data_IF_589012728046
#
_entry.id   IF_589012728046
#
_cell.length_a   1.000
_cell.length_b   1.000
_cell.length_c   1.000
_cell.angle_alpha   90.00
_cell.angle_beta   90.00
_cell.angle_gamma   90.00
#
_symmetry.space_group_name_H-M   'P 1'
#
loop_
_entity.id
_entity.type
_entity.pdbx_description
1 polymer ?
#
# COMPACT_ATOMS: atom_id res chain seq x y z
N UNK A 1 38.34 -31.81 -63.20
CA UNK A 1 37.13 -31.51 -61.95
C UNK A 1 35.98 -31.69 -61.70
N UNK A 2 36.04 -32.60 -60.91
CA UNK A 2 34.70 -33.60 -61.00
C UNK A 2 33.75 -33.00 -60.91
N UNK A 3 32.43 -32.92 -61.34
CA UNK A 3 31.36 -32.18 -61.59
C UNK A 3 30.17 -32.70 -60.04
N UNK A 4 30.66 -33.78 -59.45
CA UNK A 4 30.45 -34.27 -58.56
C UNK A 4 30.23 -33.52 -57.24
N UNK A 5 31.24 -33.09 -57.09
CA UNK A 5 31.83 -31.91 -55.71
C UNK A 5 31.06 -30.66 -56.04
N UNK A 6 30.84 -29.67 -57.22
CA UNK A 6 30.00 -29.00 -57.25
C UNK A 6 28.72 -28.88 -56.77
N UNK A 7 28.40 -30.12 -57.15
CA UNK A 7 26.86 -29.84 -57.26
C UNK A 7 26.70 -30.19 -55.61
N UNK A 8 27.59 -30.86 -54.58
CA UNK A 8 27.36 -31.11 -53.16
C UNK A 8 27.42 -29.70 -52.02
N UNK A 9 28.59 -28.00 -53.22
CA UNK A 9 28.67 -27.54 -52.50
C UNK A 9 27.59 -26.41 -53.20
N UNK A 10 26.67 -26.34 -54.07
CA UNK A 10 25.56 -26.07 -54.23
C UNK A 10 24.08 -26.72 -53.70
N UNK A 11 24.03 -27.93 -53.08
CA UNK A 11 23.12 -28.20 -52.33
C UNK A 11 23.23 -27.59 -50.52
N UNK A 12 24.36 -27.52 -50.31
CA UNK A 12 24.73 -27.21 -49.03
C UNK A 12 24.70 -25.84 -48.44
N UNK A 13 25.04 -24.64 -49.69
CA UNK A 13 24.77 -23.24 -49.66
C UNK A 13 23.25 -22.99 -49.73
N UNK A 14 22.83 -24.07 -50.33
CA UNK A 14 20.65 -23.82 -50.44
C UNK A 14 20.25 -24.01 -49.02
N UNK A 15 21.27 -24.84 -48.57
CA UNK A 15 20.64 -25.67 -47.30
C UNK A 15 21.07 -24.33 -46.11
N UNK A 16 22.29 -23.57 -46.25
CA UNK A 16 22.50 -22.83 -45.32
C UNK A 16 21.50 -21.29 -45.11
N UNK A 17 21.30 -21.04 -47.01
CA UNK A 17 20.67 -19.92 -46.87
C UNK A 17 18.74 -20.14 -46.34
N UNK A 18 18.31 -21.37 -46.66
CA UNK A 18 17.34 -21.40 -45.77
C UNK A 18 17.16 -21.67 -44.31
N UNK A 19 18.22 -22.07 -43.84
CA UNK A 19 18.61 -21.99 -41.95
C UNK A 19 18.30 -20.53 -42.16
N UNK A 20 19.18 -19.71 -42.19
CA UNK A 20 19.53 -18.21 -42.46
C UNK A 20 18.03 -17.61 -42.48
N UNK A 21 17.47 -17.86 -43.47
CA UNK A 21 15.78 -17.21 -43.56
C UNK A 21 14.61 -17.30 -42.46
N UNK A 22 15.17 -18.80 -41.82
CA UNK A 22 13.82 -18.78 -40.88
C UNK A 22 14.50 -18.57 -39.48
N UNK A 23 15.70 -18.25 -39.34
CA UNK A 23 16.15 -17.55 -37.91
C UNK A 23 15.94 -16.40 -37.62
N UNK A 24 15.75 -15.22 -39.02
CA UNK A 24 15.45 -14.04 -38.73
C UNK A 24 14.33 -14.05 -38.78
N UNK A 25 13.13 -14.87 -39.06
CA UNK A 25 11.62 -14.74 -39.26
C UNK A 25 10.94 -14.61 -37.60
N UNK A 26 11.88 -15.64 -36.71
CA UNK A 26 11.48 -16.14 -35.74
C UNK A 26 11.96 -15.28 -34.54
N UNK A 27 13.00 -14.53 -34.47
CA UNK A 27 13.34 -13.31 -33.98
C UNK A 27 12.18 -12.42 -33.47
N UNK A 28 11.68 -11.92 -34.79
CA UNK A 28 10.89 -10.80 -34.83
C UNK A 28 9.63 -11.15 -34.49
N UNK A 29 9.42 -12.37 -34.60
CA UNK A 29 7.93 -12.98 -33.99
C UNK A 29 8.05 -13.08 -32.34
N UNK A 30 9.25 -13.80 -31.52
CA UNK A 30 9.52 -13.67 -30.16
C UNK A 30 9.76 -12.07 -29.53
N UNK A 31 10.16 -10.93 -30.32
CA UNK A 31 10.47 -9.99 -29.96
C UNK A 31 8.90 -8.94 -29.67
N UNK A 32 8.06 -9.30 -31.06
CA UNK A 32 6.98 -8.28 -31.10
C UNK A 32 5.53 -9.07 -29.49
N UNK A 33 5.61 -10.29 -29.38
CA UNK A 33 5.12 -10.60 -27.96
C UNK A 33 5.61 -9.96 -27.08
N UNK A 34 7.06 -10.48 -26.35
CA UNK A 34 7.35 -9.88 -25.71
C UNK A 34 7.39 -8.12 -24.60
N UNK A 35 7.41 -8.00 -26.31
CA UNK A 35 6.92 -6.08 -26.12
C UNK A 35 5.76 -5.95 -25.12
N UNK A 36 4.64 -6.50 -26.32
CA UNK A 36 3.07 -6.48 -25.80
C UNK A 36 3.00 -6.63 -24.30
N UNK A 37 3.65 -7.66 -24.12
CA UNK A 37 3.57 -8.54 -22.69
C UNK A 37 4.23 -7.32 -21.35
N UNK A 38 5.33 -6.73 -21.67
CA UNK A 38 5.83 -5.86 -20.71
C UNK A 38 5.11 -4.36 -20.79
N UNK A 39 4.79 -3.95 -21.92
CA UNK A 39 4.13 -3.11 -21.88
C UNK A 39 2.99 -2.67 -20.61
N UNK A 40 1.80 -3.60 -20.80
CA UNK A 40 0.83 -3.91 -20.01
C UNK A 40 1.16 -4.10 -18.50
N UNK A 41 2.38 -4.70 -17.98
CA UNK A 41 2.80 -4.79 -16.94
C UNK A 41 3.24 -3.53 -16.58
N UNK A 42 4.10 -2.61 -16.92
CA UNK A 42 4.41 -1.11 -16.50
C UNK A 42 3.14 -0.21 -16.10
N UNK A 43 1.82 -0.59 -16.80
CA UNK A 43 0.92 0.37 -16.93
C UNK A 43 0.31 -0.39 -15.58
N UNK A 44 0.29 -1.48 -15.12
CA UNK A 44 -0.32 -1.82 -14.07
C UNK A 44 0.37 -1.38 -12.71
N UNK A 45 1.87 -1.83 -13.15
CA UNK A 45 3.11 -1.33 -11.66
C UNK A 45 2.69 0.40 -11.43
N UNK A 46 2.62 1.14 -12.50
CA UNK A 46 2.67 2.73 -12.17
C UNK A 46 1.31 2.93 -11.24
N UNK A 47 -0.04 2.24 -11.43
CA UNK A 47 -1.23 2.33 -11.10
C UNK A 47 -1.08 1.58 -9.48
N UNK A 48 -0.40 0.72 -9.45
CA UNK A 48 -0.28 0.28 -8.01
C UNK A 48 0.62 1.23 -6.80
N UNK A 49 1.64 2.25 -7.36
CA UNK A 49 2.32 2.80 -6.44
C UNK A 49 1.19 4.18 -6.26
N UNK A 50 0.18 4.31 -6.82
CA UNK A 50 -0.54 5.83 -6.92
C UNK A 50 -1.35 5.26 -5.66
N UNK A 51 -1.31 4.17 -5.33
CA UNK A 51 -2.80 3.61 -4.71
C UNK A 51 -2.04 3.50 -3.18
N UNK A 52 -0.88 3.96 -2.72
CA UNK A 52 -0.46 4.08 -1.14
C UNK A 52 -1.31 4.78 -0.46
N UNK A 53 -2.32 4.35 0.11
CA UNK A 53 -3.24 5.27 1.22
C UNK A 53 -1.81 5.69 2.19
N UNK A 54 -1.38 6.61 2.80
CA UNK A 54 -0.79 7.27 3.78
C UNK A 54 -0.98 6.04 4.73
N UNK A 55 -0.13 4.90 5.09
CA UNK A 55 0.14 4.07 6.45
C UNK A 55 -0.12 5.48 7.48
N UNK A 56 -1.42 4.69 8.29
CA UNK A 56 -1.27 5.90 9.61
C UNK A 56 -0.42 5.00 10.64
N UNK A 57 0.71 5.02 10.65
CA UNK A 57 1.70 4.92 12.08
C UNK A 57 1.30 5.97 13.09
N UNK A 58 1.14 4.70 14.31
CA UNK A 58 1.32 5.70 15.44
C UNK A 58 2.58 5.12 16.36
N UNK A 59 3.31 6.86 16.82
CA UNK A 59 4.76 6.49 17.10
C UNK A 59 4.71 6.89 18.62
N UNK A 60 3.32 6.25 19.36
CA UNK A 60 3.31 6.70 21.05
C UNK A 60 3.23 4.92 21.52
N UNK A 61 3.43 5.81 22.48
CA UNK A 61 3.05 4.03 23.76
C UNK A 61 1.59 3.59 24.08
N UNK A 62 1.34 2.02 23.18
CA UNK A 62 -0.28 1.59 23.23
C UNK A 62 -0.37 1.01 24.70
N UNK A 63 -0.90 1.74 25.89
CA UNK A 63 -1.53 0.72 26.74
C UNK A 63 -2.92 0.26 26.74
N UNK A 64 -2.84 -1.39 27.43
CA UNK A 64 -4.06 -1.68 27.59
C UNK A 64 -4.35 -1.87 28.90
N UNK A 65 -6.11 -1.11 29.18
CA UNK A 65 -6.52 -1.18 30.56
C UNK A 65 -7.90 -2.29 30.50
N UNK A 66 -8.37 -3.08 31.37
CA UNK A 66 -9.60 -3.58 31.29
C UNK A 66 -10.82 -3.98 32.49
N UNK A 67 -11.15 -2.90 32.29
CA UNK A 67 -12.61 -2.61 32.83
C UNK A 67 -13.22 -3.66 33.16
N UNK A 68 -14.30 -4.40 34.34
CA UNK A 68 -14.14 -2.90 35.41
C UNK A 68 -12.88 -3.61 37.23
N UNK A 69 -12.16 -4.43 36.66
CA UNK A 69 -10.93 -4.81 37.12
C UNK A 69 -10.04 -3.46 37.43
N UNK A 70 -9.77 -2.93 36.28
CA UNK A 70 -9.17 -1.82 36.43
C UNK A 70 -9.90 -0.71 36.90
N UNK A 71 -9.15 0.41 37.49
CA UNK A 71 -9.91 2.16 37.46
C UNK A 71 -9.70 2.44 35.99
N UNK A 72 -10.52 2.38 34.82
CA UNK A 72 -10.20 2.76 33.43
C UNK A 72 -10.52 4.27 33.44
N UNK A 73 -11.83 4.65 34.43
CA UNK A 73 -12.06 6.29 34.66
C UNK A 73 -10.57 7.22 34.79
N UNK A 74 -10.15 6.40 36.03
CA UNK A 74 -8.61 7.22 36.58
C UNK A 74 -7.81 7.13 35.66
N UNK A 75 -7.24 6.41 34.86
CA UNK A 75 -6.36 5.87 34.21
C UNK A 75 -6.82 7.12 32.98
N UNK A 76 -7.41 6.88 32.28
CA UNK A 76 -7.71 8.00 31.08
C UNK A 76 -7.91 9.59 31.39
N UNK A 77 -8.54 9.97 33.11
CA UNK A 77 -8.36 10.88 33.17
C UNK A 77 -6.76 11.63 33.50
N UNK A 78 -5.93 10.65 34.05
CA UNK A 78 -4.73 10.40 33.91
C UNK A 78 -3.64 10.99 33.11
N UNK A 79 -4.31 10.06 31.90
CA UNK A 79 -3.89 10.09 30.88
C UNK A 79 -4.01 11.63 29.82
N UNK A 80 -5.18 11.87 29.84
CA UNK A 80 -6.06 13.02 29.11
C UNK A 80 -5.25 14.83 29.92
N UNK A 81 -5.08 14.63 31.39
CA UNK A 81 -4.01 15.26 31.91
C UNK A 81 -2.43 15.30 31.59
N UNK A 82 -2.32 14.64 31.18
CA UNK A 82 -0.77 14.85 30.46
C UNK A 82 -0.64 15.71 28.95
N UNK A 83 -1.82 16.00 28.55
CA UNK A 83 -1.97 16.90 27.19
C UNK A 83 -1.76 18.19 27.29
N UNK A 84 -0.42 19.05 26.24
CA UNK A 84 -0.32 20.09 26.28
C UNK A 84 -1.07 20.85 25.38
N UNK A 85 -1.66 20.39 25.08
CA UNK A 85 -1.45 21.27 23.02
C UNK A 85 -3.08 20.68 22.80
N UNK A 86 -3.83 19.89 22.76
CA UNK A 86 -4.84 19.51 22.17
C UNK A 86 -5.60 18.22 23.01
N UNK A 87 -6.58 17.99 22.90
CA UNK A 87 -7.34 16.99 23.00
C UNK A 87 -8.01 16.33 22.21
N UNK A 88 -8.43 15.70 21.46
CA UNK A 88 -9.17 15.01 20.20
C UNK A 88 -9.75 14.13 20.45
N UNK A 89 -10.83 13.69 20.63
CA UNK A 89 -11.45 12.21 21.34
C UNK A 89 -13.06 11.70 20.42
N UNK A 90 -12.91 10.73 20.25
CA UNK A 90 -14.20 9.80 19.30
C UNK A 90 -14.89 9.01 20.27
N UNK A 91 -15.82 9.15 20.81
CA UNK A 91 -16.72 8.77 22.02
C UNK A 91 -17.78 7.86 21.25
N UNK A 92 -18.04 6.69 21.95
CA UNK A 92 -19.40 5.90 21.48
C UNK A 92 -20.48 6.55 22.38
N UNK A 93 -19.98 7.09 23.68
CA UNK A 93 -20.70 7.66 24.65
C UNK A 93 -20.03 8.38 25.86
N UNK A 94 -20.48 9.43 26.33
CA UNK A 94 -20.17 10.36 27.34
C UNK A 94 -20.79 10.53 27.86
N UNK A 95 -21.10 9.76 29.19
CA UNK A 95 -21.99 10.03 30.74
C UNK A 95 -21.66 9.81 31.80
N UNK A 96 -20.07 9.77 32.10
CA UNK A 96 -19.53 10.42 33.21
C UNK A 96 -19.05 11.51 33.32
N UNK A 97 -19.55 12.07 34.64
CA UNK A 97 -19.66 13.29 35.13
C UNK A 97 -18.29 14.09 35.26
N UNK A 98 -17.38 13.02 35.74
CA UNK A 98 -15.79 13.90 35.68
C UNK A 98 -15.15 14.03 34.55
N UNK A 99 -15.80 12.96 33.48
CA UNK A 99 -15.22 13.40 31.85
C UNK A 99 -15.33 14.80 31.76
N UNK A 100 -16.82 14.65 31.19
CA UNK A 100 -17.33 16.01 31.31
C UNK A 100 -16.77 17.52 31.88
N UNK A 101 -16.94 16.99 33.28
CA UNK A 101 -16.29 18.31 34.23
C UNK A 101 -14.89 18.36 33.25
N UNK A 102 -14.05 17.39 33.06
CA UNK A 102 -12.74 17.90 32.81
C UNK A 102 -12.62 18.39 31.56
N UNK A 103 -13.37 17.99 30.36
CA UNK A 103 -13.70 18.45 28.66
C UNK A 103 -13.82 19.86 28.86
N UNK A 104 -14.87 20.20 29.76
CA UNK A 104 -15.36 21.86 29.84
C UNK A 104 -14.41 22.67 30.59
N UNK A 105 -13.40 22.11 31.94
CA UNK A 105 -12.04 22.87 32.41
C UNK A 105 -10.90 22.81 31.18
N UNK A 106 -10.63 22.05 30.90
CA UNK A 106 -9.56 21.82 29.88
C UNK A 106 -9.82 22.76 28.42
N UNK A 107 -11.34 22.66 28.33
CA UNK A 107 -11.52 23.62 26.31
C UNK A 107 -10.68 24.89 26.52
N UNK A 108 -11.01 25.96 28.27
CA UNK A 108 -10.32 26.98 28.08
C UNK A 108 -9.25 26.82 27.85
N UNK A 109 -8.07 26.32 28.01
CA UNK A 109 -6.76 25.94 27.72
C UNK A 109 -5.95 25.03 26.65
N UNK A 110 -6.57 24.59 26.08
CA UNK A 110 -6.83 23.14 25.54
C UNK A 110 -7.07 23.33 24.11
N UNK A 111 -6.95 22.73 22.81
CA UNK A 111 -8.14 22.81 21.98
C UNK A 111 -8.43 21.37 21.88
N UNK A 112 -9.72 21.37 22.52
CA UNK A 112 -10.30 20.03 22.63
C UNK A 112 -11.60 20.11 21.69
N UNK A 113 -11.52 18.94 20.97
CA UNK A 113 -12.76 18.12 19.85
C UNK A 113 -12.88 17.07 20.14
N UNK A 114 -14.55 17.00 20.24
CA UNK A 114 -15.06 15.71 20.80
C UNK A 114 -16.05 15.44 19.67
N UNK A 115 -16.06 14.49 19.31
CA UNK A 115 -17.13 13.53 18.24
C UNK A 115 -18.01 12.26 19.18
N UNK A 116 -18.76 11.98 19.84
CA UNK A 116 -20.48 11.75 19.86
C UNK A 116 -20.98 10.85 18.84
N UNK A 117 -21.41 9.70 19.60
CA UNK A 117 -22.22 8.85 18.32
C UNK A 117 -23.36 9.82 18.63
N UNK A 118 -24.56 9.50 17.69
CA UNK A 118 -25.78 10.50 17.67
C UNK A 118 -26.63 10.04 18.33
N UNK A 119 -26.64 9.21 19.47
CA UNK A 119 -27.60 8.21 20.54
C UNK A 119 -27.28 8.38 21.56
N UNK A 120 -25.56 8.88 21.75
CA UNK A 120 -25.19 9.41 23.43
C UNK A 120 -26.40 9.38 24.69
N UNK A 121 -25.87 7.92 25.47
CA UNK A 121 -26.81 7.18 25.91
C UNK A 121 -27.30 7.30 27.53
#
# INVERSE_FOLDING_TARGET
MKLRTIIKIFIFLFILYNLAINFSTIKAFYSTTSNELTGKITDIADKVQKARTPVIEETGDIAVYFCPREDCEGRTLAFMRGARQQIHCALFDLDLPEMIQFFDDQSRVLDVKIVVDNENY
#
